data_IF_565935005512
#
_entry.id   IF_565935005512
#
_cell.length_a   1.000
_cell.length_b   1.000
_cell.length_c   1.000
_cell.angle_alpha   90.00
_cell.angle_beta   90.00
_cell.angle_gamma   90.00
#
_symmetry.space_group_name_H-M   'P 1'
#
loop_
_entity.id
_entity.type
_entity.pdbx_description
1 polymer ?
#
# COMPACT_ATOMS: atom_id res chain seq x y z
N UNK A 1 38.87 -42.00 -30.36
CA UNK A 1 38.88 -40.67 -30.22
C UNK A 1 37.22 -40.62 -29.49
N UNK A 2 37.20 -39.53 -28.53
CA UNK A 2 36.25 -39.59 -27.52
C UNK A 2 35.90 -37.63 -27.46
N UNK A 3 35.14 -37.18 -28.18
CA UNK A 3 34.62 -35.31 -28.27
C UNK A 3 33.67 -35.76 -26.92
N UNK A 4 34.40 -34.85 -25.52
CA UNK A 4 33.66 -34.43 -24.69
C UNK A 4 32.88 -33.51 -25.47
N UNK A 5 31.69 -33.16 -24.85
CA UNK A 5 30.78 -31.41 -25.22
C UNK A 5 31.15 -31.13 -23.88
N UNK A 6 31.48 -29.90 -23.55
CA UNK A 6 31.55 -29.13 -22.02
C UNK A 6 30.26 -28.38 -22.54
N UNK A 7 29.25 -28.78 -21.87
CA UNK A 7 28.35 -26.96 -22.04
C UNK A 7 28.37 -26.55 -20.64
N UNK A 8 28.59 -25.27 -21.32
CA UNK A 8 28.73 -24.20 -20.50
C UNK A 8 27.57 -23.75 -19.75
N UNK A 9 27.28 -23.57 -18.55
CA UNK A 9 26.34 -23.44 -18.04
C UNK A 9 26.50 -21.66 -18.01
N UNK A 10 25.75 -21.04 -18.52
CA UNK A 10 25.46 -19.48 -18.49
C UNK A 10 24.99 -19.09 -17.11
N UNK A 11 25.41 -17.90 -16.77
CA UNK A 11 25.44 -17.72 -14.69
C UNK A 11 24.14 -16.83 -15.18
N UNK A 12 22.67 -17.31 -15.32
CA UNK A 12 21.07 -16.30 -14.82
C UNK A 12 21.99 -15.25 -14.26
N UNK A 13 22.24 -13.92 -14.40
CA UNK A 13 22.35 -12.47 -13.73
C UNK A 13 20.56 -12.42 -13.75
N UNK A 14 20.42 -12.62 -12.14
CA UNK A 14 19.29 -12.02 -11.87
C UNK A 14 19.29 -10.79 -12.05
N UNK A 15 18.16 -10.04 -13.02
CA UNK A 15 17.72 -8.65 -13.05
C UNK A 15 17.35 -7.89 -11.62
N UNK A 16 18.44 -7.71 -10.65
CA UNK A 16 18.05 -7.35 -9.89
C UNK A 16 17.91 -5.79 -10.20
N UNK A 17 16.63 -5.58 -10.06
CA UNK A 17 16.03 -4.15 -10.05
C UNK A 17 16.85 -3.32 -8.74
N UNK A 18 17.46 -1.94 -9.26
CA UNK A 18 17.68 -1.49 -8.42
C UNK A 18 17.12 -0.62 -7.91
N UNK A 19 15.66 -0.82 -6.74
CA UNK A 19 15.42 0.00 -6.05
C UNK A 19 15.75 0.87 -5.47
N UNK A 20 15.67 2.34 -6.52
CA UNK A 20 16.23 3.34 -5.91
C UNK A 20 15.75 3.66 -4.24
N UNK A 21 16.83 3.75 -3.41
CA UNK A 21 16.67 3.89 -1.90
C UNK A 21 15.46 4.85 -1.41
N UNK A 22 14.68 3.90 -1.08
CA UNK A 22 13.59 5.05 -0.48
C UNK A 22 12.92 4.36 0.78
N UNK A 23 13.01 5.69 1.78
CA UNK A 23 12.52 5.87 3.01
C UNK A 23 11.51 6.43 3.58
N UNK A 24 11.13 6.21 4.90
CA UNK A 24 9.86 6.70 4.89
C UNK A 24 10.41 7.36 6.15
N UNK A 25 9.57 8.31 7.08
CA UNK A 25 9.63 9.26 8.12
C UNK A 25 8.32 9.61 8.35
N UNK A 26 8.06 9.73 9.50
CA UNK A 26 6.97 10.43 10.53
C UNK A 26 7.65 11.65 10.76
N UNK A 27 7.24 12.91 9.95
CA UNK A 27 7.42 14.19 10.84
C UNK A 27 5.75 15.23 10.55
N UNK A 28 6.42 16.43 11.32
CA UNK A 28 5.26 16.97 11.79
C UNK A 28 5.05 18.37 10.83
N UNK A 29 4.48 18.59 9.98
CA UNK A 29 4.74 19.27 8.70
C UNK A 29 3.04 20.68 9.31
N UNK A 30 3.61 21.48 9.59
CA UNK A 30 2.36 22.67 9.70
C UNK A 30 1.75 21.75 11.14
N UNK A 31 2.35 21.41 12.31
CA UNK A 31 1.79 20.41 13.46
C UNK A 31 0.84 19.37 12.64
N UNK A 32 0.90 19.00 12.01
CA UNK A 32 -0.16 17.76 11.34
C UNK A 32 1.39 16.42 11.14
N UNK A 33 1.34 15.63 11.71
CA UNK A 33 1.69 14.28 11.79
C UNK A 33 1.67 13.51 10.44
N UNK A 34 2.52 13.50 9.65
CA UNK A 34 3.02 13.13 8.12
C UNK A 34 3.72 12.34 7.95
N UNK A 35 3.55 11.12 6.99
CA UNK A 35 4.60 10.28 6.49
C UNK A 35 5.04 10.84 5.26
N UNK A 36 6.76 11.17 5.32
CA UNK A 36 7.09 11.59 3.85
C UNK A 36 7.73 10.21 3.64
N UNK A 37 8.11 10.37 2.45
CA UNK A 37 8.79 9.50 1.50
C UNK A 37 9.90 10.64 0.78
N UNK A 38 11.07 9.74 0.97
CA UNK A 38 12.10 9.93 -0.06
C UNK A 38 12.52 8.65 -0.71
N UNK A 39 12.96 9.36 -2.16
CA UNK A 39 13.61 8.23 -2.64
C UNK A 39 15.32 8.89 -3.93
N UNK A 40 16.18 8.37 -4.23
CA UNK A 40 17.35 8.87 -5.09
C UNK A 40 16.44 9.16 -6.19
N UNK A 41 15.20 8.23 -6.86
CA UNK A 41 14.63 9.10 -8.76
C UNK A 41 13.70 10.49 -8.27
N UNK A 42 13.79 11.01 -6.77
CA UNK A 42 13.07 12.22 -6.67
C UNK A 42 14.48 13.58 -6.03
N UNK A 43 15.07 13.05 -6.76
CA UNK A 43 16.99 13.54 -6.06
C UNK A 43 16.84 14.15 -4.76
N UNK A 44 16.30 13.01 -3.68
CA UNK A 44 16.06 12.82 -2.32
C UNK A 44 15.30 13.83 -1.97
N UNK A 45 14.39 14.55 -2.53
CA UNK A 45 13.25 15.36 -1.99
C UNK A 45 12.14 14.30 -1.56
N UNK A 46 12.05 14.99 -0.13
CA UNK A 46 10.99 14.54 0.55
C UNK A 46 9.10 14.75 -0.50
N UNK A 47 8.54 14.35 -0.42
CA UNK A 47 7.15 14.16 -0.81
C UNK A 47 6.50 13.33 0.61
N UNK A 48 4.87 14.15 0.76
CA UNK A 48 4.24 13.81 2.23
C UNK A 48 3.48 12.45 1.09
N UNK A 49 3.50 11.60 1.98
CA UNK A 49 3.01 10.34 1.60
C UNK A 49 1.50 9.99 2.49
N UNK A 50 1.09 10.27 3.30
CA UNK A 50 0.18 9.79 4.43
C UNK A 50 0.36 11.41 5.46
N UNK A 51 -1.22 11.26 5.20
CA UNK A 51 -1.24 12.71 6.43
C UNK A 51 -2.34 11.93 7.47
N UNK A 52 -2.10 12.48 8.57
CA UNK A 52 -2.92 11.73 9.56
C UNK A 52 -3.31 13.41 10.06
N UNK A 53 -4.95 13.14 10.16
CA UNK A 53 -5.65 14.29 10.31
C UNK A 53 -6.96 14.09 11.35
N UNK A 54 -7.07 12.37 11.50
CA UNK A 54 -7.93 12.02 12.20
C UNK A 54 -8.03 11.44 13.26
N UNK A 55 -8.91 11.89 14.34
CA UNK A 55 -8.46 11.67 16.24
C UNK A 55 -9.34 10.41 16.59
N UNK A 56 -9.88 9.40 15.21
CA UNK A 56 -9.94 8.17 15.67
C UNK A 56 -9.13 7.40 16.26
N UNK A 57 -9.54 6.78 17.47
CA UNK A 57 -8.50 5.94 18.20
C UNK A 57 -7.87 6.84 19.17
N UNK A 58 -8.01 8.16 19.37
CA UNK A 58 -6.98 8.78 20.18
C UNK A 58 -7.07 8.91 21.89
N UNK A 59 -8.67 8.41 22.12
CA UNK A 59 -9.12 8.14 22.92
C UNK A 59 -8.53 6.40 24.14
N UNK A 60 -8.57 5.97 22.47
CA UNK A 60 -7.48 4.93 23.39
C UNK A 60 -6.29 4.78 23.04
N UNK A 61 -5.23 5.87 23.16
CA UNK A 61 -3.74 6.06 23.11
C UNK A 61 -3.51 6.08 21.92
N UNK A 62 -4.24 5.68 20.55
CA UNK A 62 -3.68 6.06 19.50
C UNK A 62 -3.81 7.32 18.56
N UNK A 63 -3.60 8.40 18.92
CA UNK A 63 -3.36 9.38 18.72
C UNK A 63 -2.47 10.02 16.96
N UNK A 64 -2.70 10.87 15.91
CA UNK A 64 -2.45 10.94 15.25
C UNK A 64 -0.72 10.91 14.90
N UNK A 65 -0.57 11.22 15.75
CA UNK A 65 0.82 11.29 15.91
C UNK A 65 1.59 9.71 16.20
N UNK A 66 1.14 9.45 17.28
CA UNK A 66 1.20 7.45 17.14
C UNK A 66 1.22 6.78 16.16
N UNK A 67 0.48 7.34 15.97
CA UNK A 67 0.17 6.18 14.11
C UNK A 67 1.31 6.47 13.41
N UNK A 68 1.27 8.15 13.22
CA UNK A 68 2.22 8.35 12.10
C UNK A 68 3.48 7.27 12.21
N UNK A 69 3.80 7.65 13.76
CA UNK A 69 5.37 7.01 14.12
C UNK A 69 5.03 5.29 14.41
N UNK A 70 3.91 4.75 14.16
CA UNK A 70 3.93 3.52 14.39
C UNK A 70 3.99 2.97 12.47
N UNK A 71 3.08 3.87 11.58
CA UNK A 71 2.83 3.19 10.43
C UNK A 71 4.17 3.50 9.46
N UNK A 72 5.19 4.24 9.89
CA UNK A 72 6.20 4.74 8.95
C UNK A 72 7.32 3.46 8.96
N UNK A 73 7.66 2.74 10.04
CA UNK A 73 8.67 1.72 9.98
C UNK A 73 7.92 0.50 9.36
N UNK A 74 6.32 0.59 9.59
CA UNK A 74 5.85 -0.51 9.06
C UNK A 74 6.15 -0.81 7.38
N UNK A 75 6.05 0.45 6.92
CA UNK A 75 5.87 0.74 5.79
C UNK A 75 7.29 0.51 4.98
N UNK A 76 8.57 1.06 5.55
CA UNK A 76 9.77 0.98 5.40
C UNK A 76 10.38 -0.42 5.37
N UNK A 77 9.46 -1.48 6.32
CA UNK A 77 10.07 -3.09 6.53
C UNK A 77 9.13 -3.71 5.36
N UNK A 78 7.81 -3.23 5.08
CA UNK A 78 7.30 -4.18 4.39
C UNK A 78 7.96 -3.71 2.91
N UNK A 79 8.34 -2.05 2.47
CA UNK A 79 8.74 -2.44 1.15
C UNK A 79 10.22 -3.03 0.52
N UNK A 80 11.16 -2.54 2.29
CA UNK A 80 12.21 -3.61 2.07
C UNK A 80 11.73 -5.28 1.75
N UNK A 81 10.94 -5.86 2.21
CA UNK A 81 10.79 -7.29 2.19
C UNK A 81 9.67 -7.77 0.72
N UNK A 82 9.94 -6.57 -0.24
CA UNK A 82 9.62 -6.57 -1.89
C UNK A 82 7.91 -6.48 -1.41
N UNK A 83 7.18 -5.74 -0.32
CA UNK A 83 5.51 -5.75 -0.50
C UNK A 83 5.43 -4.80 -1.08
N UNK A 84 5.56 -4.74 -2.59
CA UNK A 84 5.17 -3.19 -3.25
C UNK A 84 3.64 -2.78 -3.48
N UNK A 85 2.32 -3.48 -3.05
CA UNK A 85 1.04 -3.44 -3.05
C UNK A 85 0.37 -3.36 -1.66
N UNK A 86 -0.16 -2.13 -1.84
CA UNK A 86 -1.14 -1.79 -0.20
C UNK A 86 -2.39 -1.64 -1.02
N UNK A 87 -2.92 -2.82 -0.12
CA UNK A 87 -4.15 -2.94 -0.06
C UNK A 87 -5.31 -3.07 0.90
N UNK A 88 -7.01 -3.09 0.73
CA UNK A 88 -7.38 -3.10 2.02
C UNK A 88 -7.87 -4.90 2.56
N UNK A 89 -7.87 -4.79 3.74
CA UNK A 89 -8.49 -6.08 3.67
C UNK A 89 -9.06 -6.20 5.53
N UNK A 90 -9.77 -7.40 6.24
CA UNK A 90 -9.93 -7.38 7.27
C UNK A 90 -8.91 -8.23 8.30
N UNK A 91 -9.29 -7.76 9.68
CA UNK A 91 -8.06 -8.83 10.43
C UNK A 91 -9.42 -9.00 11.79
N UNK A 92 -9.38 -9.89 12.58
CA UNK A 92 -9.94 -9.82 13.54
C UNK A 92 -11.56 -9.27 13.54
N UNK A 93 -12.12 -9.47 11.93
CA UNK A 93 -12.88 -8.43 11.57
C UNK A 93 -13.35 -6.57 11.49
N UNK A 94 -11.88 -6.50 12.01
CA UNK A 94 -11.60 -5.09 11.89
C UNK A 94 -10.98 -4.34 10.00
N UNK A 95 -11.22 -3.88 9.97
CA UNK A 95 -10.94 -3.06 8.60
C UNK A 95 -9.45 -2.90 8.38
N UNK A 96 -8.80 -2.99 7.74
CA UNK A 96 -7.08 -2.93 7.77
C UNK A 96 -7.18 -2.42 6.15
N UNK A 97 -5.60 -1.32 6.90
CA UNK A 97 -4.59 -1.33 5.57
C UNK A 97 -3.52 -1.82 6.09
N UNK A 98 -3.08 -2.67 4.87
CA UNK A 98 -1.81 -3.46 4.72
C UNK A 98 -1.21 -3.75 3.53
N UNK A 99 -0.07 -4.50 3.20
CA UNK A 99 0.74 -4.96 2.51
C UNK A 99 0.96 -5.81 1.89
N UNK A 100 1.16 -6.61 0.29
CA UNK A 100 1.23 -8.07 -0.22
C UNK A 100 2.28 -7.29 -1.30
N UNK A 101 2.83 -8.25 -1.77
CA UNK A 101 3.79 -8.69 -2.83
C UNK A 101 3.04 -8.43 -4.38
N UNK A 102 1.42 -9.02 -3.82
CA UNK A 102 1.02 -8.87 -5.36
C UNK A 102 -0.25 -8.93 -5.69
N UNK A 103 -0.82 -7.72 -6.65
CA UNK A 103 -2.38 -7.62 -6.99
C UNK A 103 -2.75 -9.11 -6.57
N UNK A 104 -4.24 -9.03 -6.29
CA UNK A 104 -5.25 -10.42 -5.87
C UNK A 104 -4.74 -11.41 -4.63
N UNK A 105 -3.56 -11.14 -4.19
CA UNK A 105 -3.26 -11.91 -2.77
C UNK A 105 -3.62 -10.52 -1.80
N UNK A 106 -4.17 -11.88 -0.66
CA UNK A 106 -4.40 -11.07 1.10
C UNK A 106 -3.54 -10.39 1.53
N UNK A 107 -4.08 -9.70 2.56
CA UNK A 107 -2.96 -9.02 3.59
C UNK A 107 -1.81 -10.13 4.20
N UNK A 108 -0.75 -9.19 4.22
CA UNK A 108 0.36 -9.93 4.46
C UNK A 108 1.01 -9.51 5.35
N UNK A 109 1.42 -8.17 5.90
CA UNK A 109 1.73 -7.22 6.67
C UNK A 109 0.92 -5.99 6.88
N UNK A 110 0.29 -6.01 8.57
CA UNK A 110 -0.80 -4.69 8.63
C UNK A 110 0.01 -3.72 8.52
N UNK A 111 -0.75 -3.11 8.09
CA UNK A 111 -0.47 -1.44 8.58
C UNK A 111 -0.83 -0.42 9.41
N UNK A 112 -2.15 -0.48 9.60
CA UNK A 112 -3.40 0.26 10.64
C UNK A 112 -4.62 -0.33 10.31
N UNK A 113 -5.20 -0.08 11.47
CA UNK A 113 -6.67 -0.50 11.48
C UNK A 113 -7.56 0.62 11.32
N UNK A 114 -8.35 0.43 10.65
CA UNK A 114 -9.89 1.76 10.56
C UNK A 114 -10.67 1.59 11.42
N UNK A 115 -11.30 2.25 11.62
CA UNK A 115 -12.63 2.71 12.52
C UNK A 115 -13.37 1.65 12.10
N UNK A 116 -13.97 0.60 12.83
CA UNK A 116 -15.01 0.01 12.13
C UNK A 116 -16.33 0.35 12.53
N UNK A 117 -16.37 1.34 12.98
CA UNK A 117 -17.61 1.98 13.46
C UNK A 117 -18.39 3.21 12.01
N UNK A 118 -17.18 3.35 11.39
CA UNK A 118 -17.25 4.22 9.69
C UNK A 118 -17.30 3.13 8.44
N UNK A 119 -16.04 2.05 8.84
CA UNK A 119 -15.91 1.32 7.27
C UNK A 119 -16.70 -0.34 7.62
N UNK A 120 -17.22 -0.20 9.61
CA UNK A 120 -17.95 -1.76 9.09
C UNK A 120 -16.79 -3.23 9.02
N UNK A 121 -17.65 -3.90 9.72
CA UNK A 121 -16.99 -4.99 9.57
C UNK A 121 -16.99 -5.70 8.21
N UNK A 122 -16.24 -6.75 8.79
CA UNK A 122 -16.35 -7.54 7.07
C UNK A 122 -17.82 -8.24 6.44
N UNK A 123 -18.57 -8.63 7.43
CA UNK A 123 -19.52 -9.01 7.42
C UNK A 123 -20.97 -7.72 7.52
N UNK A 124 -20.41 -6.30 7.64
CA UNK A 124 -21.41 -4.96 7.55
C UNK A 124 -21.95 -4.72 6.46
N UNK A 125 -23.54 -4.28 6.25
CA UNK A 125 -23.80 -3.89 5.14
C UNK A 125 -23.95 -2.26 5.83
N UNK A 126 -23.73 -1.28 4.43
CA UNK A 126 -24.32 -0.19 4.60
C UNK A 126 -23.26 0.63 5.14
N UNK A 127 -22.13 0.43 5.11
CA UNK A 127 -20.68 1.14 5.67
C UNK A 127 -19.93 1.47 4.23
N UNK A 128 -19.27 2.61 4.80
CA UNK A 128 -17.72 3.30 3.72
C UNK A 128 -17.01 1.91 3.39
N UNK A 129 -16.92 1.87 1.81
CA UNK A 129 -15.88 0.67 1.69
C UNK A 129 -14.75 1.56 1.96
N UNK A 130 -13.46 0.23 2.56
CA UNK A 130 -12.43 0.88 2.70
C UNK A 130 -11.59 1.38 1.55
N UNK A 131 -11.52 1.12 0.46
CA UNK A 131 -10.96 1.22 -0.67
C UNK A 131 -10.95 2.80 -0.95
N UNK A 132 -12.04 3.88 -0.37
CA UNK A 132 -12.14 5.13 -0.17
C UNK A 132 -10.80 5.94 0.18
N UNK A 133 -10.45 4.94 1.71
CA UNK A 133 -9.38 5.76 2.40
C UNK A 133 -8.38 5.32 1.49
N UNK A 134 -7.87 4.44 0.72
CA UNK A 134 -7.12 4.39 -0.24
C UNK A 134 -7.09 5.83 -1.40
N UNK A 135 -7.99 5.47 -1.51
CA UNK A 135 -8.13 7.01 -2.31
C UNK A 135 -8.14 8.08 -2.19
N UNK A 136 -8.45 8.52 -0.93
CA UNK A 136 -7.83 9.83 0.01
C UNK A 136 -6.61 9.80 0.42
N UNK A 137 -6.13 8.39 0.66
CA UNK A 137 -4.14 8.57 1.19
C UNK A 137 -3.46 8.39 0.04
N UNK A 138 -3.80 8.41 -1.16
CA UNK A 138 -2.78 8.61 -1.88
C UNK A 138 -2.94 8.91 -2.90
N UNK A 139 -4.39 10.09 -2.63
CA UNK A 139 -4.52 11.21 -3.64
C UNK A 139 -5.14 10.60 -5.17
N UNK A 140 -5.54 9.34 -5.30
CA UNK A 140 -5.89 8.66 -6.43
C UNK A 140 -6.95 9.49 -7.42
N UNK A 141 -6.45 10.54 -8.36
CA UNK A 141 -7.33 11.42 -9.22
C UNK A 141 -8.46 10.14 -9.50
N UNK A 142 -9.48 10.94 -9.60
CA UNK A 142 -10.79 10.27 -10.00
C UNK A 142 -10.80 9.52 -11.33
N UNK A 143 -9.56 10.47 -11.88
CA UNK A 143 -9.21 9.88 -13.92
C UNK A 143 -8.86 8.85 -13.57
N UNK A 144 -8.14 8.03 -12.93
CA UNK A 144 -7.65 6.35 -12.67
C UNK A 144 -8.77 5.53 -12.55
N UNK A 145 -10.20 6.09 -12.24
CA UNK A 145 -11.43 5.04 -11.83
C UNK A 145 -12.10 5.45 -13.19
N UNK A 146 -11.65 4.52 -14.11
CA UNK A 146 -12.34 3.97 -15.55
C UNK A 146 -13.14 2.83 -14.91
N UNK A 147 -13.97 2.61 -13.77
CA UNK A 147 -15.00 1.97 -14.02
C UNK A 147 -16.01 2.57 -12.84
N UNK A 148 -17.50 2.14 -13.34
CA UNK A 148 -18.72 2.24 -13.14
C UNK A 148 -18.26 1.46 -11.81
N UNK A 149 -18.82 1.30 -10.36
CA UNK A 149 -19.00 0.78 -9.29
C UNK A 149 -20.04 -0.78 -9.58
N UNK A 150 -19.21 -1.67 -10.13
CA UNK A 150 -20.18 -2.87 -10.40
C UNK A 150 -20.75 -3.28 -9.19
N UNK A 151 -22.08 -3.00 -8.80
CA UNK A 151 -22.82 -3.75 -7.51
C UNK A 151 -22.98 -5.19 -7.23
N UNK A 152 -22.37 -6.09 -7.91
CA UNK A 152 -22.08 -7.40 -7.69
C UNK A 152 -20.31 -7.77 -7.78
N UNK A 153 -19.82 -7.77 -7.92
CA UNK A 153 -18.26 -7.94 -7.93
C UNK A 153 -17.47 -7.37 -6.38
N UNK A 154 -16.99 -8.48 -5.96
CA UNK A 154 -15.75 -7.86 -4.50
C UNK A 154 -15.28 -7.79 -4.77
N UNK A 155 -14.78 -6.53 -5.49
CA UNK A 155 -13.95 -5.66 -6.01
C UNK A 155 -12.60 -5.36 -5.18
N UNK A 156 -11.10 -5.71 -5.19
CA UNK A 156 -10.30 -4.50 -4.11
C UNK A 156 -9.28 -4.15 -5.09
N UNK A 157 -9.03 -2.82 -4.38
CA UNK A 157 -8.26 -2.21 -4.95
C UNK A 157 -6.37 -2.58 -4.63
N UNK A 158 -5.66 -2.37 -4.72
CA UNK A 158 -4.35 -2.59 -5.04
C UNK A 158 -3.44 -1.73 -5.62
N UNK A 159 -3.13 -0.12 -4.02
CA UNK A 159 -2.20 0.26 -4.43
C UNK A 159 -0.62 -0.15 -5.49
N UNK A 160 0.10 0.26 -6.06
CA UNK A 160 1.23 0.01 -6.62
C UNK A 160 2.02 1.00 -6.05
N UNK A 161 2.78 0.72 -4.87
CA UNK A 161 3.99 1.79 -4.30
C UNK A 161 5.31 2.43 -5.38
N UNK A 162 5.65 1.20 -6.32
CA UNK A 162 6.13 1.39 -7.61
C UNK A 162 5.90 2.25 -8.36
N UNK A 163 4.49 1.91 -8.89
CA UNK A 163 3.63 3.29 -9.42
C UNK A 163 4.17 4.98 -9.20
N UNK A 164 3.71 4.77 -7.68
CA UNK A 164 3.91 5.95 -7.31
C UNK A 164 5.45 6.66 -7.30
N UNK A 165 6.71 6.13 -7.14
CA UNK A 165 7.64 6.18 -7.14
C UNK A 165 7.88 6.20 -8.44
N UNK A 166 8.00 5.63 -9.47
CA UNK A 166 7.87 5.94 -10.64
C UNK A 166 7.15 7.23 -11.46
N UNK A 167 6.23 7.96 -10.30
CA UNK A 167 5.71 8.85 -10.94
C UNK A 167 4.79 8.36 -12.10
N UNK A 168 4.23 7.19 -12.63
CA UNK A 168 3.25 6.50 -13.04
C UNK A 168 1.80 7.21 -12.79
N UNK A 169 1.09 7.56 -14.26
CA UNK A 169 -0.14 7.75 -13.97
C UNK A 169 -1.28 6.79 -13.40
N UNK A 170 -1.01 5.28 -13.79
CA UNK A 170 -1.69 3.98 -13.30
C UNK A 170 -1.43 3.66 -11.87
N UNK A 171 -1.46 4.26 -10.79
CA UNK A 171 -0.84 4.00 -9.34
C UNK A 171 -1.87 2.43 -8.28
N UNK A 172 -2.73 2.56 -9.53
CA UNK A 172 -3.80 1.58 -8.52
C UNK A 172 -4.47 0.40 -9.61
N UNK A 173 -4.52 -1.09 -9.09
CA UNK A 173 -5.00 -2.06 -9.45
C UNK A 173 -6.13 -2.95 -9.11
N UNK A 174 -7.13 -2.98 -9.53
CA UNK A 174 -8.94 -3.31 -9.56
C UNK A 174 -8.78 -4.95 -9.89
N UNK A 175 -8.58 -5.53 -8.93
CA UNK A 175 -9.04 -7.14 -8.91
C UNK A 175 -10.58 -7.54 -8.50
N UNK A 176 -11.49 -8.20 -9.17
CA UNK A 176 -12.23 -8.36 -8.72
C UNK A 176 -12.54 -9.62 -8.71
N UNK A 177 -13.31 -10.35 -7.69
CA UNK A 177 -13.41 -12.42 -7.64
C UNK A 177 -14.87 -12.26 -8.56
N UNK A 178 -14.54 -12.65 -9.10
CA UNK A 178 -16.22 -13.78 -9.73
C UNK A 178 -16.23 -14.57 -8.81
N UNK A 179 -17.75 -14.09 -7.85
CA UNK A 179 -18.49 -15.50 -7.12
C UNK A 179 -19.40 -16.45 -8.54
N UNK A 180 -18.91 -17.25 -8.16
CA UNK A 180 -19.34 -18.74 -8.79
C UNK A 180 -20.75 -18.63 -7.93
#
# INVERSE_FOLDING_TARGET
LANSMVVGLQPVTANTTVTGQISFKCELVKDTPVITATSSKWDNKPRQFIRWVSDVGASDGFTPLKRCQQVAPRLQSSFADGNAYIPHGYKNRNPIICTTDQPGEGCKNLLFTLDYRVYGSETSKNKIEPTVVLDDLFVLSRNNYTGMPMRQAACRTYISMNAIFEGQTKRAEKICSTVN
#
